data_IF_238494270524
#
_entry.id   IF_238494270524
#
_cell.length_a   1.000
_cell.length_b   1.000
_cell.length_c   1.000
_cell.angle_alpha   90.00
_cell.angle_beta   90.00
_cell.angle_gamma   90.00
#
_symmetry.space_group_name_H-M   'P 1'
#
loop_
_entity.id
_entity.type
_entity.pdbx_description
1 polymer ?
#
# COMPACT_ATOMS: atom_id res chain seq x y z
N UNK A 1 -14.90 73.43 17.16
CA UNK A 1 -15.60 71.86 15.86
C UNK A 1 -14.54 71.67 15.14
N UNK A 2 -13.24 72.02 14.64
CA UNK A 2 -12.52 71.22 13.92
C UNK A 2 -11.60 70.45 14.01
N UNK A 3 -10.89 69.83 15.44
CA UNK A 3 -10.19 69.25 16.21
C UNK A 3 -11.14 67.75 16.32
N UNK A 4 -12.43 68.01 16.78
CA UNK A 4 -13.08 66.52 16.49
C UNK A 4 -13.02 66.43 15.31
N UNK A 5 -13.34 66.73 14.24
CA UNK A 5 -13.14 66.21 12.33
C UNK A 5 -12.28 65.69 11.92
N UNK A 6 -10.95 66.25 12.63
CA UNK A 6 -9.45 65.53 12.29
C UNK A 6 -9.37 64.31 12.78
N UNK A 7 -9.84 63.90 14.12
CA UNK A 7 -9.84 62.61 14.99
C UNK A 7 -10.13 62.02 14.07
N UNK A 8 -11.50 61.74 13.68
CA UNK A 8 -11.89 61.22 13.18
C UNK A 8 -11.51 60.57 11.36
N UNK A 9 -11.20 61.76 10.87
CA UNK A 9 -10.69 61.89 9.12
C UNK A 9 -9.35 60.72 9.50
N UNK A 10 -8.25 61.34 10.21
CA UNK A 10 -7.12 60.21 10.12
C UNK A 10 -7.23 58.69 10.08
N UNK A 11 -8.27 58.19 10.99
CA UNK A 11 -8.50 57.05 11.09
C UNK A 11 -8.88 56.05 9.99
N UNK A 12 -10.14 56.62 9.71
CA UNK A 12 -10.89 56.32 8.25
C UNK A 12 -9.74 56.36 7.12
N UNK A 13 -9.03 57.66 6.96
CA UNK A 13 -8.27 57.73 5.54
C UNK A 13 -7.19 56.56 5.71
N UNK A 14 -6.66 56.51 6.88
CA UNK A 14 -5.49 55.65 6.98
C UNK A 14 -6.46 53.79 7.00
N UNK A 15 -7.31 53.86 6.97
CA UNK A 15 -8.16 52.84 6.66
C UNK A 15 -8.07 52.05 5.39
N UNK A 16 -8.98 53.33 5.01
CA UNK A 16 -9.01 53.59 3.46
C UNK A 16 -8.09 53.07 2.48
N UNK A 17 -6.95 54.05 3.07
CA UNK A 17 -5.46 53.43 2.58
C UNK A 17 -4.79 52.28 2.83
N UNK A 18 -5.21 51.54 3.24
CA UNK A 18 -4.58 50.53 4.48
C UNK A 18 -5.28 49.26 3.16
N UNK A 19 -6.60 49.47 3.38
CA UNK A 19 -7.21 48.46 2.12
C UNK A 19 -7.37 48.72 0.95
N UNK A 20 -6.30 50.00 0.05
CA UNK A 20 -6.64 49.90 -1.33
C UNK A 20 -5.13 49.85 -1.24
N UNK A 21 -4.24 49.53 -0.30
CA UNK A 21 -2.70 49.17 -0.70
C UNK A 21 -2.57 47.82 -0.70
N UNK A 22 -3.85 47.12 0.49
CA UNK A 22 -3.72 45.74 1.02
C UNK A 22 -4.66 45.17 -0.38
N UNK A 23 -5.30 45.80 -1.00
CA UNK A 23 -6.08 45.05 -2.59
C UNK A 23 -4.93 45.24 -3.81
N UNK A 24 -4.24 46.13 -3.52
CA UNK A 24 -3.37 46.62 -4.73
C UNK A 24 -2.09 45.51 -4.52
N UNK A 25 -1.65 44.89 -3.48
CA UNK A 25 -0.94 44.05 -3.54
C UNK A 25 -1.23 42.72 -3.53
N UNK A 26 -2.20 42.53 -2.66
CA UNK A 26 -3.43 41.00 -2.88
C UNK A 26 -3.47 40.67 -4.89
N UNK A 27 -3.76 42.02 -5.52
CA UNK A 27 -3.85 41.49 -6.79
C UNK A 27 -2.94 41.68 -7.80
N UNK A 28 -1.73 42.35 -7.25
CA UNK A 28 -0.37 42.47 -7.81
C UNK A 28 0.93 41.12 -7.72
N UNK A 29 0.32 40.66 -7.02
CA UNK A 29 0.96 39.36 -6.26
C UNK A 29 0.76 37.78 -7.09
N UNK A 30 1.73 37.69 -8.08
CA UNK A 30 0.70 36.57 -8.75
C UNK A 30 0.93 35.12 -8.45
N UNK A 31 1.05 34.99 -6.82
CA UNK A 31 1.61 34.02 -6.59
C UNK A 31 0.76 33.51 -4.71
N UNK A 32 -0.17 34.36 -4.53
CA UNK A 32 -1.13 34.12 -3.67
C UNK A 32 -2.30 33.39 -3.80
N UNK A 33 -2.14 32.65 -5.02
CA UNK A 33 -3.30 31.36 -5.07
C UNK A 33 -2.28 29.85 -4.73
N UNK A 34 -3.48 29.72 -3.97
CA UNK A 34 -2.96 28.34 -3.73
C UNK A 34 -3.03 27.33 -4.39
N UNK A 35 -2.57 27.18 -5.75
CA UNK A 35 -2.61 26.19 -7.00
C UNK A 35 -1.41 25.49 -6.88
N UNK A 36 -0.15 25.96 -5.83
CA UNK A 36 0.38 25.37 -5.73
C UNK A 36 0.66 23.73 -4.94
N UNK A 37 -0.01 24.19 -4.06
CA UNK A 37 -0.80 23.40 -2.65
C UNK A 37 -1.39 22.45 -3.69
N UNK A 38 -2.62 22.80 -4.22
CA UNK A 38 -3.46 21.85 -4.85
C UNK A 38 -2.63 20.93 -5.94
N UNK A 39 -1.91 21.71 -6.94
CA UNK A 39 -1.26 20.47 -8.02
C UNK A 39 0.03 20.14 -7.16
N UNK A 40 0.11 19.65 -6.01
CA UNK A 40 1.16 19.02 -5.45
C UNK A 40 0.20 17.52 -4.91
N UNK A 41 -0.94 17.86 -4.22
CA UNK A 41 -1.99 17.07 -3.82
C UNK A 41 -2.43 16.65 -5.08
N UNK A 42 -2.72 17.12 -6.48
CA UNK A 42 -3.09 16.06 -7.47
C UNK A 42 -2.06 15.57 -8.11
N UNK A 43 -0.52 15.88 -8.12
CA UNK A 43 0.82 15.04 -7.71
C UNK A 43 0.77 14.15 -7.55
N UNK A 44 0.31 14.21 -6.23
CA UNK A 44 0.68 13.10 -5.16
C UNK A 44 -0.82 11.76 -5.87
N UNK A 45 -1.86 12.60 -5.55
CA UNK A 45 -2.66 11.40 -5.57
C UNK A 45 -2.59 10.35 -7.29
N UNK A 46 -2.54 11.36 -8.20
CA UNK A 46 -2.10 10.72 -9.85
C UNK A 46 -1.17 9.76 -9.60
N UNK A 47 0.13 9.81 -8.70
CA UNK A 47 1.30 9.16 -8.15
C UNK A 47 1.21 7.94 -7.28
N UNK A 48 -0.23 7.92 -6.46
CA UNK A 48 -0.54 6.99 -5.77
C UNK A 48 -1.74 5.86 -6.99
N UNK A 49 -2.19 6.55 -6.99
CA UNK A 49 -3.85 5.86 -8.37
C UNK A 49 -2.61 4.93 -9.57
N UNK A 50 -1.50 5.59 -9.46
CA UNK A 50 -0.81 4.99 -10.75
C UNK A 50 -0.17 3.56 -9.82
N UNK A 51 0.59 4.39 -8.65
CA UNK A 51 1.50 2.76 -8.26
C UNK A 51 0.52 1.78 -7.75
N UNK A 52 -0.72 1.89 -7.28
CA UNK A 52 -1.86 1.04 -6.75
C UNK A 52 -2.03 0.42 -8.45
N UNK A 53 -1.97 0.75 -9.49
CA UNK A 53 -2.45 -0.14 -11.10
C UNK A 53 -1.67 -0.42 -11.15
N UNK A 54 -0.04 -0.12 -10.91
CA UNK A 54 1.17 -0.77 -11.34
C UNK A 54 1.26 -2.28 -10.44
N UNK A 55 0.58 -2.02 -9.10
CA UNK A 55 0.81 -3.35 -8.03
C UNK A 55 0.09 -3.93 -8.48
N UNK A 56 -1.02 -4.00 -8.66
CA UNK A 56 -2.39 -4.98 -9.25
C UNK A 56 -2.05 -5.40 -10.69
N UNK A 57 -1.76 -4.99 -11.67
CA UNK A 57 -1.58 -5.20 -12.50
C UNK A 57 -0.16 -5.96 -12.69
N UNK A 58 0.94 -6.08 -11.74
CA UNK A 58 2.12 -6.69 -11.36
C UNK A 58 1.63 -7.95 -10.99
N UNK A 59 1.13 -8.16 -9.51
CA UNK A 59 0.75 -9.16 -9.08
C UNK A 59 -0.27 -9.97 -9.83
N UNK A 60 -1.46 -9.72 -10.64
CA UNK A 60 -2.51 -10.34 -11.69
C UNK A 60 -1.15 -10.85 -12.50
N UNK A 61 -0.27 -10.19 -13.51
CA UNK A 61 0.64 -10.82 -14.64
C UNK A 61 1.20 -11.82 -13.93
N UNK A 62 1.95 -11.72 -12.31
CA UNK A 62 2.51 -12.92 -11.91
C UNK A 62 1.54 -14.29 -11.45
N UNK A 63 0.70 -13.71 -10.85
CA UNK A 63 -0.49 -15.02 -10.67
C UNK A 63 -1.13 -15.74 -12.03
N UNK A 64 -1.37 -14.88 -12.76
CA UNK A 64 -1.18 -15.87 -14.45
C UNK A 64 0.02 -16.62 -14.55
N UNK A 65 1.29 -15.75 -14.39
CA UNK A 65 2.35 -16.48 -14.52
C UNK A 65 2.71 -17.93 -14.15
N UNK A 66 2.14 -17.50 -12.84
CA UNK A 66 2.37 -18.84 -11.67
C UNK A 66 1.30 -20.27 -12.32
N UNK A 67 -0.07 -19.15 -12.39
CA UNK A 67 -0.87 -20.51 -13.38
C UNK A 67 -0.64 -21.07 -14.13
N UNK A 68 0.38 -20.58 -15.20
CA UNK A 68 0.78 -20.97 -16.02
C UNK A 68 2.05 -21.91 -16.16
N UNK A 69 2.36 -21.47 -15.40
CA UNK A 69 4.27 -22.69 -14.90
C UNK A 69 2.94 -24.17 -13.99
N UNK A 70 2.11 -23.85 -13.12
CA UNK A 70 1.54 -24.76 -12.59
C UNK A 70 0.86 -25.75 -13.57
N UNK A 71 -0.20 -25.04 -15.02
CA UNK A 71 -0.24 -25.70 -16.09
C UNK A 71 0.53 -26.95 -16.39
N UNK A 72 2.18 -25.97 -16.57
CA UNK A 72 3.07 -26.79 -17.46
C UNK A 72 3.36 -27.79 -16.91
N UNK A 73 3.65 -27.79 -15.49
CA UNK A 73 4.26 -28.44 -14.57
C UNK A 73 2.78 -30.13 -14.55
N UNK A 74 1.73 -29.62 -14.44
CA UNK A 74 0.89 -30.88 -14.60
C UNK A 74 0.63 -31.51 -16.06
N UNK A 75 0.89 -31.08 -16.95
CA UNK A 75 1.36 -31.19 -18.39
C UNK A 75 2.89 -32.03 -18.49
N UNK A 76 3.72 -31.47 -17.72
CA UNK A 76 4.79 -32.51 -17.89
C UNK A 76 4.54 -34.21 -16.97
N UNK A 77 4.02 -33.69 -16.01
CA UNK A 77 3.31 -35.08 -15.16
C UNK A 77 2.44 -36.22 -15.91
N UNK A 78 1.80 -35.69 -16.67
CA UNK A 78 0.51 -36.41 -17.41
C UNK A 78 1.30 -37.18 -18.18
N UNK A 79 2.18 -36.16 -19.27
CA UNK A 79 3.15 -37.31 -20.38
C UNK A 79 3.90 -37.94 -19.49
N UNK A 80 4.32 -37.72 -18.30
CA UNK A 80 5.22 -38.77 -17.81
C UNK A 80 4.42 -39.97 -17.26
N UNK A 81 3.49 -39.68 -17.09
CA UNK A 81 2.36 -41.16 -16.48
C UNK A 81 2.08 -41.58 -17.60
N UNK A 82 1.99 -40.99 -19.00
CA UNK A 82 1.13 -41.73 -20.41
C UNK A 82 2.33 -42.70 -21.05
N UNK A 83 3.16 -42.09 -21.03
CA UNK A 83 4.83 -42.55 -21.18
C UNK A 83 5.38 -43.60 -20.32
N UNK A 84 5.09 -43.92 -19.22
CA UNK A 84 5.24 -44.79 -17.96
C UNK A 84 3.85 -45.75 -18.53
N UNK A 85 2.97 -45.54 -18.83
CA UNK A 85 2.15 -46.34 -19.26
C UNK A 85 2.18 -47.37 -20.60
N UNK A 86 2.64 -46.85 -21.37
CA UNK A 86 3.13 -47.25 -22.72
C UNK A 86 4.48 -47.98 -23.08
N UNK A 87 5.13 -47.37 -22.44
CA UNK A 87 6.50 -47.80 -22.17
C UNK A 87 6.50 -49.00 -21.05
N UNK A 88 6.02 -49.23 -19.86
CA UNK A 88 5.94 -49.93 -19.29
C UNK A 88 5.31 -51.53 -19.84
N UNK A 89 6.36 -52.56 -20.37
CA UNK A 89 5.45 -53.59 -20.71
C UNK A 89 5.04 -54.93 -19.87
N UNK A 90 4.93 -54.84 -18.93
CA UNK A 90 4.89 -55.19 -17.56
C UNK A 90 4.06 -53.99 -16.44
N UNK A 91 3.26 -54.72 -15.96
CA UNK A 91 2.14 -54.32 -14.81
C UNK A 91 2.89 -53.76 -13.52
N UNK A 92 3.61 -54.48 -13.73
CA UNK A 92 4.44 -54.57 -11.77
C UNK A 92 5.04 -53.10 -11.99
N UNK A 93 6.12 -53.12 -12.88
CA UNK A 93 7.13 -52.06 -13.63
C UNK A 93 6.01 -50.57 -13.40
N UNK A 94 5.04 -50.83 -14.60
CA UNK A 94 4.40 -49.66 -14.32
C UNK A 94 4.02 -49.12 -13.13
N UNK A 95 3.27 -50.04 -12.35
CA UNK A 95 2.72 -49.53 -10.56
C UNK A 95 3.79 -48.61 -10.02
N UNK A 96 5.13 -49.32 -10.48
CA UNK A 96 6.30 -48.70 -9.86
C UNK A 96 6.51 -47.15 -10.35
N UNK A 97 6.62 -47.49 -11.66
CA UNK A 97 6.85 -46.33 -11.87
C UNK A 97 5.99 -45.20 -11.98
N UNK A 98 4.66 -45.31 -11.86
CA UNK A 98 3.89 -44.73 -11.59
C UNK A 98 3.93 -43.91 -10.17
N UNK A 99 4.08 -44.98 -9.13
CA UNK A 99 4.35 -45.00 -7.33
C UNK A 99 5.48 -44.01 -7.63
N UNK A 100 6.44 -43.72 -8.34
CA UNK A 100 7.73 -43.12 -8.44
C UNK A 100 7.38 -41.60 -8.99
N UNK A 101 6.51 -41.35 -9.22
CA UNK A 101 5.54 -40.16 -10.39
C UNK A 101 5.09 -39.05 -9.25
N UNK A 102 4.18 -40.23 -8.52
CA UNK A 102 3.42 -39.52 -7.09
C UNK A 102 3.69 -39.53 -6.32
N UNK A 103 5.31 -39.81 -6.12
CA UNK A 103 5.81 -39.75 -4.85
C UNK A 103 6.80 -38.51 -4.26
N UNK A 104 6.98 -37.99 -5.47
CA UNK A 104 7.80 -36.60 -5.88
C UNK A 104 6.78 -35.20 -5.81
N UNK A 105 5.51 -35.80 -6.48
CA UNK A 105 4.30 -34.55 -6.62
C UNK A 105 4.49 -33.77 -5.13
N UNK A 106 4.39 -32.39 -5.12
CA UNK A 106 4.14 -31.95 -3.88
C UNK A 106 2.73 -32.01 -3.73
N UNK A 107 2.13 -32.87 -2.79
CA UNK A 107 0.88 -33.45 -2.14
C UNK A 107 0.42 -31.82 -2.49
N UNK A 108 -0.74 -31.10 -2.86
CA UNK A 108 -1.44 -29.73 -2.22
C UNK A 108 -1.14 -29.94 -0.72
N UNK A 109 -0.37 -29.27 -0.91
CA UNK A 109 -0.74 -28.31 0.96
C UNK A 109 -1.64 -27.80 0.41
N UNK A 110 -2.83 -27.59 0.54
CA UNK A 110 -3.89 -27.23 0.95
C UNK A 110 -3.73 -27.30 2.37
N UNK A 111 -2.86 -26.14 2.48
CA UNK A 111 -2.97 -25.67 3.62
C UNK A 111 -4.02 -25.22 3.83
N UNK A 112 -5.03 -26.09 4.52
CA UNK A 112 -5.99 -25.85 5.27
C UNK A 112 -5.15 -24.42 6.49
N UNK A 113 -5.17 -23.80 6.15
CA UNK A 113 -4.77 -22.71 7.01
C UNK A 113 -5.68 -22.86 8.29
N UNK A 114 -4.86 -23.60 9.48
CA UNK A 114 -5.41 -23.89 10.55
C UNK A 114 -5.51 -22.67 11.28
N UNK A 115 -6.39 -21.81 10.95
CA UNK A 115 -6.78 -20.56 11.35
C UNK A 115 -5.92 -20.08 12.74
N UNK A 116 -4.91 -19.27 12.68
CA UNK A 116 -4.19 -18.85 14.09
C UNK A 116 -4.93 -18.87 15.06
N UNK A 117 -4.61 -19.50 15.92
CA UNK A 117 -5.63 -20.24 17.35
C UNK A 117 -5.31 -18.05 18.24
N UNK A 118 -5.28 -17.77 17.14
CA UNK A 118 -5.38 -16.22 18.01
C UNK A 118 -6.37 -15.28 16.33
N UNK A 119 -7.88 -15.00 16.57
CA UNK A 119 -8.40 -14.39 15.69
C UNK A 119 -8.58 -13.01 16.26
N UNK A 120 -7.17 -12.46 16.87
CA UNK A 120 -6.93 -11.62 17.08
C UNK A 120 -7.10 -10.53 15.86
N UNK A 121 -7.04 -8.84 15.86
CA UNK A 121 -7.18 -8.08 15.36
C UNK A 121 -6.18 -7.45 15.19
N UNK A 122 -5.77 -7.26 14.36
CA UNK A 122 -4.03 -6.37 14.04
C UNK A 122 -4.09 -5.47 15.07
N UNK A 123 -3.23 -5.49 15.83
CA UNK A 123 -3.18 -4.31 17.40
C UNK A 123 -2.12 -3.42 16.56
N UNK A 124 -2.90 -2.23 16.90
CA UNK A 124 -2.05 -0.86 16.25
C UNK A 124 -1.65 -0.25 17.24
N UNK A 125 -1.49 -1.24 18.31
CA UNK A 125 -0.67 -0.69 19.60
C UNK A 125 0.49 -1.52 19.41
N UNK A 126 1.73 -0.87 19.80
CA UNK A 126 3.13 -1.38 20.20
C UNK A 126 2.97 -2.53 21.02
N UNK A 127 3.70 -3.49 21.20
CA UNK A 127 3.72 -4.85 22.78
C UNK A 127 4.56 -4.02 23.39
N UNK A 128 4.21 -3.88 24.35
CA UNK A 128 4.52 -3.43 25.79
C UNK A 128 5.22 -4.81 26.86
N UNK A 129 6.57 -5.00 26.51
CA UNK A 129 7.56 -5.97 27.54
C UNK A 129 6.85 -5.78 29.09
N UNK A 130 6.59 -6.63 29.89
CA UNK A 130 5.67 -7.13 30.97
C UNK A 130 6.58 -6.22 32.19
N UNK A 131 7.66 -4.83 32.01
CA UNK A 131 7.99 -4.04 33.01
C UNK A 131 8.13 -2.56 32.55
N UNK A 132 8.13 -2.53 30.82
CA UNK A 132 8.27 -1.18 30.06
C UNK A 132 7.60 -0.23 30.61
N UNK A 133 8.05 1.29 30.69
CA UNK A 133 7.20 2.13 30.33
C UNK A 133 6.27 2.28 29.41
N UNK A 134 5.06 2.93 29.20
CA UNK A 134 4.52 2.56 28.28
C UNK A 134 5.03 3.84 27.36
N UNK A 135 4.48 3.83 25.92
CA UNK A 135 4.98 4.96 25.03
C UNK A 135 4.26 6.30 25.36
N UNK A 136 3.28 6.66 26.57
CA UNK A 136 3.04 7.85 26.73
C UNK A 136 3.86 8.01 28.48
N UNK A 137 4.51 7.00 28.80
CA UNK A 137 5.08 7.73 30.12
C UNK A 137 5.88 8.55 29.69
N UNK A 138 5.38 9.36 31.22
CA UNK A 138 6.55 10.56 30.95
C UNK A 138 8.06 10.19 31.31
N UNK A 139 8.45 9.52 31.63
CA UNK A 139 9.93 9.29 31.31
C UNK A 139 10.37 7.88 29.97
N UNK A 140 9.61 7.87 29.21
CA UNK A 140 9.73 7.05 28.04
C UNK A 140 10.86 7.79 26.91
N UNK A 141 12.15 6.96 26.95
CA UNK A 141 13.42 7.65 26.22
C UNK A 141 14.38 8.57 27.00
N UNK A 142 13.47 9.04 27.94
CA UNK A 142 14.49 9.62 29.01
C UNK A 142 15.45 8.98 29.70
N UNK A 143 16.74 8.89 29.35
CA UNK A 143 18.09 8.24 30.02
C UNK A 143 18.67 9.01 31.33
N UNK A 144 18.60 8.54 31.96
CA UNK A 144 19.12 9.21 33.66
C UNK A 144 20.59 9.58 33.28
#
# INVERSE_FOLDING_TARGET
>A
MEHSLLIWLLPTLALVAGVAIGFLVARLLPNAAPNRTQRQLDDIQERFDSYQNEVVTHFNSTANLVKKLTQSYQDVQDHLAEGANRLALDEQTRQRLLAALHSEAPQPHRERLTPPHSSEPPLDYAPKTPNAPGMLDEHYGLKK
#
